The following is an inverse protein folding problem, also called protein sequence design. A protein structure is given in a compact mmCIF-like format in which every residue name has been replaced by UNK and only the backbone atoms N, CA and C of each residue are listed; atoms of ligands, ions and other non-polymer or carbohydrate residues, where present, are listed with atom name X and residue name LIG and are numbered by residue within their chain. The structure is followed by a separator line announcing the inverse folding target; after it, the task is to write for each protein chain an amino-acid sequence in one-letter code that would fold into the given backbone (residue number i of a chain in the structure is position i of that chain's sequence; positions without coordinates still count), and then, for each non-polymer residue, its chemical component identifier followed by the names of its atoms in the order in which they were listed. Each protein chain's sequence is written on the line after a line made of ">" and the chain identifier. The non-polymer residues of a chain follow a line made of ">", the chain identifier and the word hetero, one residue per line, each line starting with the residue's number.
data_IF_283957972048
#
_entry.id   IF_283957972048
#
_cell.length_a   1.000
_cell.length_b   1.000
_cell.length_c   1.000
_cell.angle_alpha   90.00
_cell.angle_beta   90.00
_cell.angle_gamma   90.00
#
_symmetry.space_group_name_H-M   'P 1'
#
loop_
_entity.id
_entity.type
_entity.pdbx_description
1 polymer ?
#
# COMPACT_ATOMS: atom_id res chain seq x y z
N UNK A 1 0.32 22.55 40.92
CA UNK A 1 0.83 22.08 39.86
C UNK A 1 0.11 21.07 38.54
N UNK A 2 -0.87 20.27 38.89
CA UNK A 2 -2.30 19.51 38.18
C UNK A 2 -2.68 20.51 37.13
N UNK A 3 -2.63 21.53 37.16
CA UNK A 3 -3.34 22.39 35.88
C UNK A 3 -2.42 22.19 34.60
N UNK A 4 -1.13 22.32 34.92
CA UNK A 4 -0.45 22.55 33.63
C UNK A 4 -0.03 21.66 33.19
N UNK A 5 -0.18 20.38 33.29
CA UNK A 5 -0.29 18.89 33.00
C UNK A 5 -1.16 18.29 31.67
N UNK A 6 -2.30 19.11 32.05
CA UNK A 6 -3.27 18.96 31.50
C UNK A 6 -3.23 20.11 30.00
N UNK A 7 -2.84 21.06 30.42
CA UNK A 7 -2.56 22.23 29.43
C UNK A 7 -1.88 21.77 28.08
N UNK A 8 -0.48 20.96 29.05
CA UNK A 8 0.43 20.22 27.62
C UNK A 8 -0.44 19.28 26.88
N UNK A 9 -0.92 18.66 27.88
CA UNK A 9 -1.55 17.19 26.98
C UNK A 9 -2.79 17.22 26.02
N UNK A 10 -3.18 18.58 26.40
CA UNK A 10 -4.44 19.01 24.83
C UNK A 10 -3.56 19.67 23.69
N UNK A 11 -2.58 20.46 24.07
CA UNK A 11 -1.59 20.95 23.40
C UNK A 11 -1.22 20.01 22.10
N UNK A 12 -0.48 18.68 23.05
CA UNK A 12 0.05 17.71 21.87
C UNK A 12 -0.89 16.82 21.57
N UNK A 13 -2.13 16.69 21.75
CA UNK A 13 -3.32 15.99 20.61
C UNK A 13 -3.70 16.71 20.21
N UNK A 14 -4.35 18.04 20.40
CA UNK A 14 -4.19 18.71 19.11
C UNK A 14 -3.00 19.01 17.66
N UNK A 15 -1.96 19.38 18.55
CA UNK A 15 -1.35 18.90 17.50
C UNK A 15 -0.75 17.60 16.54
N UNK A 16 -1.02 16.70 17.51
CA UNK A 16 -0.72 15.78 16.50
C UNK A 16 -1.79 15.12 15.86
N UNK A 17 -3.44 16.08 15.82
CA UNK A 17 -4.98 15.56 15.09
C UNK A 17 -4.49 17.01 14.13
N UNK A 18 -3.72 17.84 14.09
CA UNK A 18 -3.35 18.94 12.99
C UNK A 18 -2.44 18.29 12.15
N UNK A 19 -1.29 17.34 12.85
CA UNK A 19 -0.51 16.77 11.72
C UNK A 19 -1.22 16.44 11.15
N UNK A 20 -1.68 15.25 11.23
CA UNK A 20 -2.31 13.82 10.55
C UNK A 20 -3.65 14.78 9.96
N UNK A 21 -4.32 15.80 10.25
CA UNK A 21 -4.93 16.31 9.20
C UNK A 21 -4.07 17.08 8.06
N UNK A 22 -3.05 17.69 8.57
CA UNK A 22 -2.54 18.15 7.04
C UNK A 22 -1.58 17.04 6.42
N UNK A 23 -1.45 16.19 6.89
CA UNK A 23 -0.81 14.87 6.25
C UNK A 23 -1.88 14.69 5.09
N UNK A 24 -3.18 14.56 5.46
CA UNK A 24 -4.38 13.65 4.23
C UNK A 24 -4.69 14.98 3.89
N UNK A 25 -4.71 16.22 4.34
CA UNK A 25 -4.96 17.49 3.19
C UNK A 25 -4.59 17.70 2.56
N UNK A 26 -2.98 17.28 2.04
CA UNK A 26 -2.07 17.73 1.19
C UNK A 26 -2.15 16.79 -0.14
N UNK A 27 -3.50 15.36 0.04
CA UNK A 27 -3.35 14.85 -1.43
C UNK A 27 -4.79 15.32 -1.83
N UNK A 28 -5.56 15.99 -1.57
CA UNK A 28 -6.58 17.16 -1.97
C UNK A 28 -6.48 18.29 -3.03
N UNK A 29 -4.91 18.51 -3.36
CA UNK A 29 -4.80 19.49 -4.30
C UNK A 29 -4.15 18.83 -5.54
N UNK A 30 -4.21 17.63 -5.65
CA UNK A 30 -3.19 17.07 -6.64
C UNK A 30 -4.61 17.04 -7.88
N UNK A 31 -4.81 17.62 -9.28
CA UNK A 31 -5.28 17.51 -10.49
C UNK A 31 -5.24 15.95 -10.77
N UNK A 32 -6.07 15.18 -10.87
CA UNK A 32 -6.27 13.85 -11.20
C UNK A 32 -6.50 14.06 -12.69
N UNK A 33 -5.25 14.06 -13.37
CA UNK A 33 -5.16 13.27 -14.90
C UNK A 33 -5.03 11.65 -14.90
N UNK A 34 -6.18 11.60 -15.42
CA UNK A 34 -6.65 10.13 -15.74
C UNK A 34 -5.01 9.51 -16.80
N UNK A 35 -4.61 8.11 -16.73
CA UNK A 35 -3.57 7.63 -17.55
C UNK A 35 -1.98 8.10 -17.55
N UNK A 36 -1.76 9.17 -16.17
CA UNK A 36 -0.46 9.61 -16.02
C UNK A 36 0.11 10.25 -14.91
N UNK A 37 0.88 9.80 -14.34
CA UNK A 37 1.39 10.57 -13.09
C UNK A 37 1.17 11.80 -12.76
N UNK A 38 1.05 12.46 -11.99
CA UNK A 38 0.60 13.84 -11.17
C UNK A 38 1.76 14.13 -9.97
N UNK A 39 2.51 15.45 -10.07
CA UNK A 39 3.60 15.91 -9.32
C UNK A 39 3.34 16.01 -8.14
N UNK A 40 4.07 15.15 -6.87
CA UNK A 40 4.02 15.01 -5.90
C UNK A 40 2.78 13.80 -5.28
N UNK A 41 2.05 13.72 -6.15
CA UNK A 41 1.15 12.50 -5.75
C UNK A 41 2.09 10.99 -5.15
N UNK A 42 1.61 10.29 -4.14
CA UNK A 42 2.57 9.27 -3.44
C UNK A 42 1.52 8.04 -3.29
N UNK A 43 -0.29 8.53 -4.42
CA UNK A 43 -1.22 6.93 -4.63
C UNK A 43 -0.95 6.75 -5.59
N UNK A 44 -1.91 5.87 -5.66
CA UNK A 44 -1.46 4.76 -7.03
C UNK A 44 -2.94 5.91 -8.25
N UNK A 45 -2.25 5.72 -9.40
CA UNK A 45 -3.27 6.30 -10.19
C UNK A 45 -4.98 5.88 -10.44
N UNK A 46 -5.13 7.23 -11.13
CA UNK A 46 -7.33 6.98 -11.14
C UNK A 46 -7.40 5.79 -11.62
N UNK A 47 -8.41 4.86 -11.78
CA UNK A 47 -8.96 3.64 -11.84
C UNK A 47 -9.80 4.00 -13.18
N UNK A 48 -9.10 3.40 -13.89
CA UNK A 48 -9.60 3.75 -15.82
C UNK A 48 -10.56 2.45 -15.88
N UNK A 49 -10.51 1.09 -15.03
CA UNK A 49 -10.81 0.42 -15.23
C UNK A 49 -11.72 -0.50 -13.89
N UNK A 50 -13.22 -1.63 -13.77
CA UNK A 50 -13.36 -2.22 -12.83
C UNK A 50 -12.27 -3.24 -12.18
N UNK A 51 -11.68 -3.80 -13.02
CA UNK A 51 -10.25 -4.41 -12.65
C UNK A 51 -9.60 -3.44 -11.21
N UNK A 52 -9.24 -2.82 -12.19
CA UNK A 52 -8.38 -1.40 -11.60
C UNK A 52 -8.67 -0.73 -10.14
N UNK A 53 -9.93 -0.38 -10.23
CA UNK A 53 -11.11 -0.32 -9.04
C UNK A 53 -10.81 -1.04 -8.42
N UNK A 54 -10.91 -2.39 -8.37
CA UNK A 54 -10.84 -3.81 -7.44
C UNK A 54 -9.33 -3.56 -6.61
N UNK A 55 -8.41 -3.40 -7.95
CA UNK A 55 -7.10 -3.53 -7.01
C UNK A 55 -6.33 -2.52 -6.32
N UNK A 56 -7.45 -1.44 -6.62
CA UNK A 56 -7.16 -0.13 -5.31
C UNK A 56 -7.69 -0.20 -4.47
N UNK A 57 -8.83 -0.74 -4.35
CA UNK A 57 -10.01 -1.15 -3.38
C UNK A 57 -8.96 -2.28 -2.48
N UNK A 58 -8.43 -3.03 -3.03
CA UNK A 58 -7.90 -4.49 -1.96
C UNK A 58 -6.38 -3.59 -1.64
N UNK A 59 -5.62 -2.94 -2.34
CA UNK A 59 -4.41 -2.23 -1.85
C UNK A 59 -4.83 -1.35 -1.07
N UNK A 60 -5.92 -0.10 -1.03
CA UNK A 60 -5.82 0.78 0.64
C UNK A 60 -6.29 0.09 1.69
N UNK A 61 -7.52 -0.66 1.39
CA UNK A 61 -8.66 -1.09 1.93
C UNK A 61 -8.02 -2.44 3.03
N UNK A 62 -7.57 -3.48 2.18
CA UNK A 62 -6.88 -4.62 3.37
C UNK A 62 -5.36 -4.35 3.38
N UNK A 63 -4.45 -4.10 2.08
CA UNK A 63 -3.67 -4.10 1.82
C UNK A 63 -2.29 -3.40 2.96
N UNK A 64 -2.98 -2.07 2.32
CA UNK A 64 -2.22 -1.32 3.12
C UNK A 64 -2.27 -1.12 4.81
N UNK A 65 -4.16 -0.65 5.68
CA UNK A 65 -3.97 -0.95 6.85
C UNK A 65 -3.16 -2.45 7.59
N UNK A 66 -3.19 -3.11 6.78
CA UNK A 66 -2.56 -4.31 7.63
C UNK A 66 -0.67 -4.37 7.85
N UNK A 67 -0.59 -3.74 6.98
CA UNK A 67 0.91 -3.53 6.80
C UNK A 67 1.43 -2.41 7.87
N UNK A 68 0.99 -1.54 7.62
CA UNK A 68 0.55 0.01 8.62
C UNK A 68 0.60 -0.49 10.07
N UNK A 69 -0.66 -1.14 10.29
CA UNK A 69 -1.03 -1.94 11.99
C UNK A 69 0.70 -2.85 12.07
N UNK A 70 1.22 -3.83 11.66
CA UNK A 70 2.05 -4.78 12.15
C UNK A 70 3.21 -3.61 11.81
N UNK A 71 3.96 -2.53 11.27
CA UNK A 71 4.51 -1.88 11.15
C UNK A 71 4.63 -1.13 12.57
N UNK A 72 3.65 -0.58 12.87
CA UNK A 72 3.49 0.68 13.80
C UNK A 72 3.37 -0.16 14.91
N UNK A 73 2.86 -1.21 15.28
CA UNK A 73 3.11 -2.84 16.46
C UNK A 73 4.60 -2.88 16.74
N UNK A 74 5.44 -2.87 15.51
CA UNK A 74 6.98 -3.80 15.81
C UNK A 74 7.79 -1.81 16.29
N UNK A 75 7.31 -0.99 15.08
CA UNK A 75 8.15 0.15 15.66
C UNK A 75 7.93 0.32 17.88
N UNK A 76 6.77 0.39 17.96
CA UNK A 76 5.90 0.61 19.13
C UNK A 76 6.68 -0.46 20.12
N UNK A 77 7.06 -1.92 19.93
CA UNK A 77 7.90 -2.36 20.42
C UNK A 77 9.53 -2.21 20.42
N UNK A 78 9.75 -2.01 19.36
CA UNK A 78 11.61 -1.16 19.27
C UNK A 78 11.45 -0.40 20.35
N UNK A 79 10.57 1.12 20.08
CA UNK A 79 11.12 2.33 21.03
C UNK A 79 10.30 1.94 22.94
N UNK A 80 9.54 0.73 22.60
CA UNK A 80 9.81 0.23 24.44
C UNK A 80 10.50 -0.37 24.73
N UNK A 81 11.54 -1.19 23.82
CA UNK A 81 12.34 -1.88 24.20
C UNK A 81 13.99 -1.16 24.33
N UNK A 82 14.33 -0.30 23.85
CA UNK A 82 15.19 0.99 23.38
C UNK A 82 15.00 1.76 24.98
N UNK A 83 13.70 2.01 25.51
CA UNK A 83 13.29 3.32 26.44
C UNK A 83 13.44 2.04 27.69
N UNK A 84 13.09 0.81 28.09
CA UNK A 84 12.65 0.57 29.18
C UNK A 84 13.85 -0.73 29.38
N UNK A 85 14.29 -1.00 28.48
CA UNK A 85 15.86 -2.18 28.63
C UNK A 85 17.16 -1.34 28.25
N UNK A 86 17.58 -0.22 27.67
CA UNK A 86 18.64 0.17 28.01
C UNK A 86 19.80 0.25 29.35
N UNK A 87 21.08 0.29 28.93
CA UNK A 87 21.84 -0.03 30.17
C UNK A 87 21.34 0.73 31.40
N UNK A 88 21.03 1.95 31.49
CA UNK A 88 20.51 3.05 32.45
C UNK A 88 19.28 2.35 33.39
N UNK A 89 18.40 1.56 32.87
CA UNK A 89 16.81 1.79 33.21
C UNK A 89 16.31 0.20 33.52
N UNK A 90 17.72 -0.81 33.13
CA UNK A 90 17.89 -1.98 33.30
C UNK A 90 19.63 -2.88 33.33
N UNK A 91 19.61 -2.38 34.59
CA UNK A 91 21.06 -2.76 34.23
C UNK A 91 21.79 -3.83 34.28
N UNK A 92 20.71 -5.40 34.94
CA UNK A 92 20.92 -6.46 35.24
C UNK A 92 19.56 -6.85 34.35
N UNK A 93 20.26 -7.83 32.97
CA UNK A 93 19.24 -8.31 32.03
C UNK A 93 18.82 -9.63 32.35
N UNK A 94 17.54 -9.51 31.97
CA UNK A 94 16.71 -11.37 32.38
C UNK A 94 17.65 -12.03 31.07
N UNK A 95 17.82 -13.36 32.00
CA UNK A 95 18.07 -14.97 31.52
C UNK A 95 17.29 -15.81 30.49
N UNK A 96 16.27 -15.49 30.68
CA UNK A 96 15.34 -16.38 29.50
C UNK A 96 15.98 -16.67 28.26
N UNK A 97 15.85 -17.93 27.45
CA UNK A 97 15.72 -17.83 25.94
C UNK A 97 14.60 -18.31 25.24
N UNK A 98 13.90 -19.23 25.73
CA UNK A 98 12.68 -19.36 25.03
C UNK A 98 11.41 -19.32 25.70
N UNK A 99 10.45 -19.23 24.85
CA UNK A 99 9.15 -19.22 25.49
C UNK A 99 7.82 -19.56 24.50
N UNK A 100 7.71 -21.05 24.58
CA UNK A 100 6.76 -21.69 23.64
C UNK A 100 5.54 -21.02 23.65
N UNK A 101 5.03 -20.90 24.40
CA UNK A 101 3.70 -19.50 24.43
C UNK A 101 3.10 -19.10 23.70
N UNK A 102 4.42 -18.00 23.41
CA UNK A 102 4.78 -16.81 22.61
C UNK A 102 5.29 -16.82 21.26
N UNK A 103 5.99 -17.58 21.10
CA UNK A 103 5.91 -18.68 19.74
C UNK A 103 5.17 -18.94 18.97
N UNK A 104 4.40 -20.02 19.68
CA UNK A 104 3.19 -20.29 19.30
C UNK A 104 2.05 -19.39 18.35
N UNK A 105 1.98 -18.23 19.46
CA UNK A 105 0.99 -16.94 19.10
C UNK A 105 1.82 -16.37 18.13
N UNK A 106 3.13 -15.62 17.75
CA UNK A 106 3.29 -15.05 17.18
C UNK A 106 3.65 -15.78 15.54
N UNK A 107 3.55 -17.35 15.56
CA UNK A 107 3.69 -18.49 14.33
C UNK A 107 2.49 -18.35 14.27
N UNK A 108 1.31 -18.18 14.82
CA UNK A 108 -0.30 -18.65 14.24
C UNK A 108 -0.71 -17.39 13.39
N UNK A 109 -0.71 -16.04 14.16
CA UNK A 109 -1.30 -14.69 13.64
C UNK A 109 -0.58 -14.59 13.06
N UNK A 110 0.85 -14.59 12.24
CA UNK A 110 0.70 -13.81 11.31
C UNK A 110 0.30 -15.15 9.90
N UNK A 111 0.13 -16.18 10.37
CA UNK A 111 -0.33 -17.19 9.52
C UNK A 111 -2.00 -16.81 8.77
N UNK A 112 -3.01 -16.74 10.44
CA UNK A 112 -3.64 -16.04 10.07
C UNK A 112 -4.44 -15.03 9.15
N UNK A 113 -3.32 -14.00 9.59
CA UNK A 113 -3.06 -12.66 8.71
C UNK A 113 -2.88 -12.74 6.71
N UNK A 114 -2.15 -14.00 6.85
CA UNK A 114 -1.92 -14.33 5.61
C UNK A 114 -2.86 -14.55 4.62
N UNK A 115 -3.56 -15.54 5.07
CA UNK A 115 -4.94 -16.50 5.40
C UNK A 115 -6.25 -15.53 4.79
N UNK A 116 -6.19 -14.73 5.29
CA UNK A 116 -7.48 -13.43 5.08
C UNK A 116 -6.90 -12.46 4.24
N UNK A 117 -5.60 -12.35 4.33
CA UNK A 117 -5.19 -11.29 2.59
C UNK A 117 -5.15 -12.16 1.79
N UNK A 118 -5.12 -13.51 1.30
CA UNK A 118 -5.36 -14.47 0.42
C UNK A 118 -6.46 -15.33 0.21
N UNK A 119 -7.38 -14.74 0.50
CA UNK A 119 -8.68 -15.09 -0.18
C UNK A 119 -9.43 -13.79 -1.05
N UNK A 120 -8.49 -12.64 -0.23
CA UNK A 120 -9.36 -11.32 -1.42
C UNK A 120 -8.50 -11.30 -1.98
N UNK A 121 -7.14 -11.32 -2.17
CA UNK A 121 -6.07 -11.70 -3.37
C UNK A 121 -6.80 -12.36 -4.68
N UNK A 122 -7.06 -13.73 -4.49
CA UNK A 122 -7.61 -15.06 -5.00
C UNK A 122 -8.86 -14.86 -6.10
N UNK A 123 -9.47 -13.83 -5.03
CA UNK A 123 -10.57 -13.51 -6.06
C UNK A 123 -10.84 -12.61 -7.06
N UNK A 124 -9.43 -11.28 -7.10
CA UNK A 124 -9.16 -10.41 -7.68
C UNK A 124 -8.79 -11.26 -8.72
N UNK A 125 -7.41 -11.80 -8.40
CA UNK A 125 -6.88 -12.58 -9.44
C UNK A 125 -7.70 -13.46 -10.31
N UNK A 126 -8.83 -14.46 -9.64
CA UNK A 126 -9.38 -15.03 -10.77
C UNK A 126 -10.05 -13.87 -11.92
N UNK A 127 -10.66 -12.57 -11.07
CA UNK A 127 -11.24 -12.03 -12.67
C UNK A 127 -10.01 -11.39 -13.38
N UNK A 128 -8.95 -11.68 -13.12
CA UNK A 128 -8.05 -11.02 -14.35
C UNK A 128 -7.73 -12.26 -15.07
N UNK A 129 -7.73 -12.94 -14.60
CA UNK A 129 -8.02 -14.69 -15.64
C UNK A 129 -9.13 -14.99 -16.31
N UNK A 130 -10.26 -14.35 -15.86
CA UNK A 130 -11.67 -14.62 -16.45
C UNK A 130 -11.38 -13.69 -17.58
N UNK A 131 -11.43 -14.01 -18.78
CA UNK A 131 -11.71 -13.23 -19.62
C UNK A 131 -12.47 -13.05 -20.75
N UNK A 132 -13.67 -11.87 -20.47
CA UNK A 132 -14.72 -12.12 -21.43
C UNK A 132 -14.70 -12.02 -23.26
N UNK A 133 -15.74 -12.24 -23.37
CA UNK A 133 -15.53 -12.49 -25.01
C UNK A 133 -15.45 -11.08 -25.36
N UNK A 134 -14.59 -10.48 -26.11
CA UNK A 134 -14.13 -9.43 -26.63
C UNK A 134 -15.06 -8.49 -27.12
N UNK A 135 -15.02 -7.61 -27.38
CA UNK A 135 -15.91 -6.55 -28.36
C UNK A 135 -14.97 -6.07 -29.22
N UNK A 136 -13.55 -6.35 -29.03
CA UNK A 136 -12.17 -5.44 -29.74
C UNK A 136 -11.62 -6.48 -29.41
N UNK A 137 -10.84 -6.77 -30.02
CA UNK A 137 -9.49 -7.57 -30.22
C UNK A 137 -8.75 -6.47 -30.81
N UNK A 138 -6.99 -6.21 -29.87
CA UNK A 138 -5.85 -5.21 -30.57
C UNK A 138 -5.03 -6.79 -30.68
N UNK A 139 -4.28 -7.20 -30.90
CA UNK A 139 -2.73 -7.64 -31.30
C UNK A 139 -1.59 -6.64 -30.95
N UNK A 140 -0.90 -6.50 -30.01
CA UNK A 140 0.16 -6.04 -29.81
C UNK A 140 1.43 -6.70 -29.82
N UNK A 141 2.43 -6.31 -30.49
CA UNK A 141 3.68 -6.97 -30.80
C UNK A 141 4.67 -5.91 -30.28
N UNK A 142 5.63 -6.58 -29.70
CA UNK A 142 6.58 -5.61 -29.26
C UNK A 142 8.07 -5.87 -29.95
N UNK A 143 9.02 -4.97 -30.12
CA UNK A 143 9.79 -4.61 -30.47
C UNK A 143 10.90 -3.50 -30.01
N UNK A 144 12.06 -3.72 -30.24
CA UNK A 144 12.94 -2.85 -29.97
C UNK A 144 13.14 -1.72 -30.52
N UNK A 145 12.83 -0.55 -30.30
CA UNK A 145 12.03 0.03 -28.85
C UNK A 145 11.13 0.52 -28.84
N UNK A 146 10.11 0.03 -29.22
CA UNK A 146 8.67 -0.06 -29.65
C UNK A 146 7.79 -0.62 -29.72
N UNK A 147 5.83 -0.40 -30.10
CA UNK A 147 5.48 -1.52 -30.61
C UNK A 147 4.48 -1.42 -31.59
N UNK A 148 3.99 -2.05 -32.29
CA UNK A 148 3.19 -2.39 -33.01
C UNK A 148 1.81 -3.49 -32.85
N UNK A 149 1.00 -2.05 -33.53
CA UNK A 149 -0.71 -2.83 -32.94
C UNK A 149 -1.32 -2.71 -34.72
N UNK A 150 -1.51 -4.15 -34.18
CA UNK A 150 -2.72 -4.98 -35.33
C UNK A 150 -4.18 -5.01 -34.85
N UNK A 151 -5.28 -5.28 -35.61
CA UNK A 151 -6.51 -5.12 -35.42
C UNK A 151 -7.14 -6.36 -36.20
N UNK A 152 -7.40 -7.90 -36.03
CA UNK A 152 -7.60 -8.80 -36.70
C UNK A 152 -8.55 -8.37 -37.16
N UNK A 153 -9.61 -8.48 -36.27
CA UNK A 153 -11.42 -8.30 -36.86
C UNK A 153 -11.46 -7.16 -37.71
N UNK A 154 -11.07 -6.47 -37.71
CA UNK A 154 -10.92 -4.95 -38.44
C UNK A 154 -10.45 -4.78 -39.21
N UNK A 155 -9.38 -5.93 -40.16
CA UNK A 155 -8.37 -6.00 -41.05
C UNK A 155 -7.70 -4.93 -40.86
N UNK A 156 -7.45 -4.34 -40.00
CA UNK A 156 -6.10 -3.47 -39.52
C UNK A 156 -5.16 -3.78 -39.71
N UNK A 157 -4.05 -3.39 -40.69
CA UNK A 157 -2.95 -3.98 -40.97
C UNK A 157 -2.15 -3.18 -39.78
N UNK A 158 -0.96 -3.76 -38.97
CA UNK A 158 -0.25 -3.28 -38.22
C UNK A 158 0.32 -1.74 -38.60
N UNK A 159 0.03 -1.13 -37.07
CA UNK A 159 0.58 0.23 -36.98
C UNK A 159 1.98 0.33 -35.54
N UNK A 160 3.08 0.79 -36.23
CA UNK A 160 3.98 1.01 -35.06
C UNK A 160 3.41 2.72 -34.72
N UNK A 161 3.90 2.51 -33.51
CA UNK A 161 3.91 2.68 -32.65
C UNK A 161 5.16 3.57 -32.28
N UNK A 162 6.20 4.46 -32.86
CA UNK A 162 8.00 5.43 -32.28
C UNK A 162 7.39 5.97 -31.08
N UNK A 163 8.20 5.92 -30.15
CA UNK A 163 8.40 7.24 -29.45
C UNK A 163 8.95 8.09 -29.83
N UNK A 164 8.74 9.44 -29.79
CA UNK A 164 8.99 10.84 -30.23
C UNK A 164 10.61 10.98 -29.86
N UNK A 165 11.16 11.45 -30.65
CA UNK A 165 12.67 11.97 -30.61
C UNK A 165 12.52 13.32 -29.81
N UNK A 166 13.13 13.52 -29.06
CA UNK A 166 13.14 14.72 -28.23
C UNK A 166 12.34 16.43 -29.09
N UNK A 167 11.26 16.46 -27.92
CA UNK A 167 10.69 18.01 -28.35
C UNK A 167 11.10 18.57 -27.37
#
# INVERSE_FOLDING_TARGET
>A
MKAQFYGIRRMLTGASALAATMMFAGQALAQDLLGQPTPGAIDLQPAASSLKRDAIWFHDIILMPIITVITLFVLGLLIWVVVRYNKKSNPVPAKFSHNTTIEIVWTVVPVIILMVIAIFSFRLLFAYNDMPKPYMTVKATGYQWYWGYEYPDQKISEIISIGLSEA
#
